data_IF_862802518991
#
_entry.id   IF_862802518991
#
_cell.length_a   1.000
_cell.length_b   1.000
_cell.length_c   1.000
_cell.angle_alpha   90.00
_cell.angle_beta   90.00
_cell.angle_gamma   90.00
#
_symmetry.space_group_name_H-M   'P 1'
#
loop_
_entity.id
_entity.type
_entity.pdbx_description
1 polymer ?
#
# COMPACT_ATOMS: atom_id res chain seq x y z
N UNK A 1 -84.02 58.82 -68.63
CA UNK A 1 -83.16 59.99 -68.82
C UNK A 1 -82.31 59.78 -67.75
N UNK A 2 -80.98 59.93 -68.69
CA UNK A 2 -79.89 59.93 -67.66
C UNK A 2 -79.54 61.23 -67.20
N UNK A 3 -78.92 61.78 -65.50
CA UNK A 3 -78.02 63.22 -65.17
C UNK A 3 -76.99 62.73 -64.29
N UNK A 4 -76.22 63.47 -64.65
CA UNK A 4 -74.84 63.61 -64.01
C UNK A 4 -74.99 63.44 -62.55
N UNK A 5 -74.22 62.65 -62.28
CA UNK A 5 -73.88 62.76 -60.58
C UNK A 5 -73.62 63.16 -60.27
N UNK A 6 -72.56 63.86 -60.88
CA UNK A 6 -71.63 65.26 -60.08
C UNK A 6 -72.51 66.36 -60.13
N UNK A 7 -73.30 67.25 -60.90
CA UNK A 7 -74.35 68.39 -61.10
C UNK A 7 -75.35 67.94 -61.58
N UNK A 8 -75.78 66.95 -61.34
CA UNK A 8 -77.38 66.94 -61.87
C UNK A 8 -77.93 67.50 -63.01
N UNK A 9 -77.02 67.40 -64.00
CA UNK A 9 -77.63 67.67 -65.55
C UNK A 9 -78.12 66.72 -66.15
N UNK A 10 -79.24 66.86 -67.10
CA UNK A 10 -79.17 66.04 -68.38
C UNK A 10 -78.63 65.56 -69.15
N UNK A 11 -77.69 63.78 -68.99
CA UNK A 11 -77.35 63.37 -70.00
C UNK A 11 -78.56 62.97 -71.10
N UNK A 12 -77.66 63.08 -72.67
CA UNK A 12 -78.16 62.71 -73.64
C UNK A 12 -77.54 61.49 -74.01
N UNK A 13 -78.89 60.44 -74.69
CA UNK A 13 -78.07 59.17 -75.14
C UNK A 13 -76.99 59.55 -76.15
N UNK A 14 -75.81 58.40 -75.61
CA UNK A 14 -74.46 58.61 -76.55
C UNK A 14 -73.52 59.34 -75.37
N UNK A 15 -73.98 60.58 -74.76
CA UNK A 15 -72.73 61.53 -74.52
C UNK A 15 -71.84 60.55 -73.54
N UNK A 16 -70.63 60.77 -73.70
CA UNK A 16 -69.32 60.03 -72.78
C UNK A 16 -68.97 60.85 -71.91
N UNK A 17 -69.44 62.00 -71.42
CA UNK A 17 -68.68 63.39 -70.70
C UNK A 17 -69.91 64.08 -70.44
N UNK A 18 -70.35 64.89 -69.75
CA UNK A 18 -71.26 65.45 -68.97
C UNK A 18 -70.32 66.93 -69.43
N UNK A 19 -71.16 67.59 -70.79
CA UNK A 19 -70.90 68.62 -71.24
C UNK A 19 -71.05 69.97 -70.45
N UNK A 20 -71.21 70.31 -69.05
CA UNK A 20 -71.32 70.95 -68.01
C UNK A 20 -70.38 71.12 -67.15
N UNK A 21 -70.12 69.85 -66.59
CA UNK A 21 -69.16 70.03 -66.00
C UNK A 21 -67.89 68.86 -65.89
N UNK A 22 -67.37 68.44 -67.49
CA UNK A 22 -67.07 67.28 -67.47
C UNK A 22 -66.50 66.17 -67.01
N UNK A 23 -67.20 65.74 -65.98
CA UNK A 23 -67.30 64.60 -65.52
C UNK A 23 -67.64 63.23 -66.55
N UNK A 24 -67.09 62.52 -66.65
CA UNK A 24 -67.23 61.69 -67.67
C UNK A 24 -68.47 60.28 -66.66
N UNK A 25 -69.36 60.17 -68.00
CA UNK A 25 -70.87 59.43 -67.85
C UNK A 25 -70.55 58.17 -67.84
N UNK A 26 -70.46 57.38 -66.66
CA UNK A 26 -70.00 56.03 -67.04
C UNK A 26 -71.11 55.62 -67.56
N UNK A 27 -70.97 54.18 -68.70
CA UNK A 27 -71.99 53.23 -68.88
C UNK A 27 -72.27 52.01 -68.67
N UNK A 28 -72.63 52.04 -67.00
CA UNK A 28 -73.49 50.99 -67.37
C UNK A 28 -74.11 50.51 -65.81
N UNK A 29 -75.40 50.27 -65.76
CA UNK A 29 -76.07 49.52 -64.66
C UNK A 29 -77.35 49.52 -65.53
N UNK A 30 -78.55 48.39 -65.43
CA UNK A 30 -78.63 47.02 -64.93
C UNK A 30 -80.14 46.45 -65.46
N UNK A 31 -80.49 45.19 -65.54
CA UNK A 31 -79.69 43.79 -64.75
C UNK A 31 -79.92 42.98 -65.91
N UNK A 32 -78.76 42.03 -64.97
CA UNK A 32 -78.50 40.62 -65.13
C UNK A 32 -77.04 40.91 -64.10
N UNK A 33 -77.11 40.29 -62.85
CA UNK A 33 -76.14 39.74 -62.06
C UNK A 33 -74.72 40.49 -62.33
N UNK A 34 -73.90 40.98 -61.54
CA UNK A 34 -73.11 41.42 -60.82
C UNK A 34 -72.10 40.14 -59.97
N UNK A 35 -71.01 39.95 -60.79
CA UNK A 35 -69.85 39.78 -59.67
C UNK A 35 -68.83 40.12 -60.31
N UNK A 36 -68.31 41.47 -60.03
CA UNK A 36 -66.22 41.42 -60.55
C UNK A 36 -66.06 39.91 -59.04
N UNK A 37 -65.33 39.07 -59.57
CA UNK A 37 -64.45 38.55 -58.48
C UNK A 37 -62.66 39.08 -59.42
N UNK A 38 -62.36 39.52 -58.15
CA UNK A 38 -60.66 39.19 -57.95
C UNK A 38 -60.95 37.70 -57.96
N UNK A 39 -59.58 37.00 -59.04
CA UNK A 39 -59.57 36.04 -59.05
C UNK A 39 -58.39 35.70 -57.94
N UNK A 40 -59.49 35.47 -56.56
CA UNK A 40 -59.18 34.82 -55.70
C UNK A 40 -60.71 33.71 -56.05
N UNK A 41 -59.59 32.39 -56.81
CA UNK A 41 -60.94 31.22 -56.49
C UNK A 41 -61.76 31.25 -55.00
N UNK A 42 -62.78 31.27 -54.95
CA UNK A 42 -63.29 30.49 -53.81
C UNK A 42 -63.01 29.26 -53.50
N UNK A 43 -62.18 29.40 -52.31
CA UNK A 43 -61.66 28.66 -51.52
C UNK A 43 -63.05 28.11 -51.35
N UNK A 44 -63.09 26.55 -52.10
CA UNK A 44 -64.25 25.35 -51.77
C UNK A 44 -63.84 25.02 -49.89
N UNK A 45 -64.94 25.44 -49.71
CA UNK A 45 -64.87 24.84 -47.84
C UNK A 45 -63.92 24.03 -48.23
N UNK A 46 -63.09 23.95 -47.54
CA UNK A 46 -62.32 22.36 -46.92
C UNK A 46 -63.39 21.62 -46.08
N UNK A 47 -63.13 19.93 -46.48
CA UNK A 47 -64.11 19.48 -46.52
C UNK A 47 -63.84 18.95 -44.86
N UNK A 48 -64.73 18.59 -43.74
CA UNK A 48 -64.20 18.29 -42.54
C UNK A 48 -63.19 17.51 -42.06
N UNK A 49 -63.20 16.53 -43.22
CA UNK A 49 -61.93 16.10 -43.08
C UNK A 49 -60.64 16.42 -42.90
N UNK A 50 -60.74 17.45 -44.24
CA UNK A 50 -59.16 18.42 -44.66
C UNK A 50 -58.94 19.20 -43.58
N UNK A 51 -60.14 19.83 -42.98
CA UNK A 51 -60.12 20.07 -41.19
C UNK A 51 -59.46 19.96 -40.43
N UNK A 52 -60.18 18.79 -40.17
CA UNK A 52 -58.97 17.65 -38.68
C UNK A 52 -58.26 16.92 -38.99
N UNK A 53 -57.26 17.03 -40.55
CA UNK A 53 -56.19 16.48 -40.87
C UNK A 53 -55.26 18.39 -40.26
N UNK A 54 -55.72 18.70 -40.79
CA UNK A 54 -55.18 20.33 -40.40
C UNK A 54 -54.88 20.69 -38.98
N UNK A 55 -56.03 20.66 -38.43
CA UNK A 55 -55.95 20.31 -36.83
C UNK A 55 -54.72 19.61 -36.30
N UNK A 56 -55.25 18.64 -36.97
CA UNK A 56 -54.31 17.32 -36.13
C UNK A 56 -52.35 17.61 -36.77
N UNK A 57 -52.30 17.79 -37.94
CA UNK A 57 -51.38 18.63 -38.17
C UNK A 57 -50.51 19.62 -37.61
N UNK A 58 -51.92 20.60 -37.03
CA UNK A 58 -51.46 21.82 -36.14
C UNK A 58 -50.53 20.68 -34.68
N UNK A 59 -51.55 20.33 -34.13
CA UNK A 59 -51.75 19.45 -32.63
C UNK A 59 -50.45 18.73 -33.06
N UNK A 60 -50.19 17.90 -33.90
CA UNK A 60 -48.68 17.79 -34.10
C UNK A 60 -47.75 18.36 -34.01
N UNK A 61 -47.79 19.72 -34.88
CA UNK A 61 -46.43 20.70 -34.61
C UNK A 61 -46.71 21.25 -33.39
N UNK A 62 -47.54 21.97 -32.32
CA UNK A 62 -47.66 22.50 -31.32
C UNK A 62 -46.90 21.30 -30.29
N UNK A 63 -46.96 20.15 -30.20
CA UNK A 63 -46.44 19.03 -29.62
C UNK A 63 -44.97 18.96 -29.84
N UNK A 64 -44.50 19.15 -31.27
CA UNK A 64 -43.31 19.38 -32.10
C UNK A 64 -42.48 20.50 -31.36
N UNK A 65 -43.24 21.62 -31.13
CA UNK A 65 -43.06 22.76 -30.51
C UNK A 65 -42.48 22.87 -28.93
N UNK A 66 -43.54 22.24 -28.56
CA UNK A 66 -43.15 21.87 -26.92
C UNK A 66 -42.11 20.65 -26.42
N UNK A 67 -41.94 19.90 -27.10
CA UNK A 67 -41.12 18.86 -27.56
C UNK A 67 -39.42 19.74 -27.83
N UNK A 68 -39.64 20.68 -28.71
CA UNK A 68 -38.50 21.49 -29.08
C UNK A 68 -37.49 22.39 -28.23
N UNK A 69 -38.46 23.29 -27.54
CA UNK A 69 -38.05 23.99 -26.04
C UNK A 69 -38.07 23.23 -25.18
N UNK A 70 -38.24 21.87 -24.57
CA UNK A 70 -38.02 20.85 -23.66
C UNK A 70 -36.96 20.67 -24.06
N UNK A 71 -36.07 20.19 -25.28
CA UNK A 71 -35.01 19.77 -25.37
C UNK A 71 -34.04 20.62 -25.64
N UNK A 72 -34.75 21.95 -25.86
CA UNK A 72 -34.02 23.19 -25.76
C UNK A 72 -33.00 23.56 -24.57
N UNK A 73 -33.44 23.19 -23.48
CA UNK A 73 -33.62 23.79 -22.02
C UNK A 73 -32.89 22.61 -21.94
N UNK A 74 -33.11 20.94 -22.03
CA UNK A 74 -31.88 20.21 -21.34
C UNK A 74 -30.89 19.83 -22.03
N UNK A 75 -30.41 20.40 -22.78
CA UNK A 75 -29.53 19.84 -23.58
C UNK A 75 -28.23 21.27 -23.69
N UNK A 76 -28.50 22.11 -22.92
CA UNK A 76 -27.22 23.22 -22.99
C UNK A 76 -26.34 22.62 -21.87
N UNK A 77 -24.80 23.31 -22.47
CA UNK A 77 -23.58 22.73 -21.65
C UNK A 77 -23.90 23.15 -20.03
N UNK A 78 -24.30 24.37 -20.02
CA UNK A 78 -24.68 24.80 -18.45
C UNK A 78 -25.09 23.76 -17.99
N UNK A 79 -26.76 23.23 -18.19
CA UNK A 79 -27.48 22.04 -17.38
C UNK A 79 -26.69 20.58 -17.53
N UNK A 80 -25.91 20.47 -17.75
CA UNK A 80 -25.00 19.11 -18.18
C UNK A 80 -23.98 19.42 -17.31
N UNK A 81 -23.10 20.56 -17.25
CA UNK A 81 -22.62 20.73 -16.36
C UNK A 81 -22.97 20.90 -14.71
N UNK A 82 -23.77 21.29 -14.72
CA UNK A 82 -24.63 21.19 -13.37
C UNK A 82 -25.10 19.92 -12.72
N UNK A 83 -25.20 18.73 -13.86
CA UNK A 83 -25.13 17.60 -13.34
C UNK A 83 -23.78 16.75 -13.02
N UNK A 84 -22.88 17.31 -13.58
CA UNK A 84 -21.61 16.56 -13.57
C UNK A 84 -21.07 17.30 -12.00
N UNK A 85 -21.16 18.98 -11.70
CA UNK A 85 -20.96 19.14 -11.37
C UNK A 85 -21.46 19.03 -9.56
N UNK A 86 -23.03 19.07 -9.87
CA UNK A 86 -23.52 18.05 -8.52
C UNK A 86 -23.19 16.80 -7.55
N UNK A 87 -22.45 16.04 -9.18
CA UNK A 87 -21.98 14.71 -8.82
C UNK A 87 -20.96 14.76 -8.14
N UNK A 88 -20.23 15.40 -8.47
CA UNK A 88 -18.47 15.82 -7.85
C UNK A 88 -18.97 16.40 -6.66
N UNK A 89 -19.67 17.65 -6.12
CA UNK A 89 -19.66 17.74 -5.13
C UNK A 89 -20.84 17.03 -3.95
N UNK A 90 -21.36 16.30 -3.91
CA UNK A 90 -22.49 15.56 -3.57
C UNK A 90 -21.88 14.01 -3.37
N UNK A 91 -20.65 13.20 -4.16
CA UNK A 91 -20.28 12.23 -4.39
C UNK A 91 -20.87 11.36 -5.03
N UNK A 92 -21.73 12.16 -5.87
CA UNK A 92 -22.78 10.72 -6.53
C UNK A 92 -22.12 10.37 -7.37
N UNK A 93 -21.89 8.85 -7.53
CA UNK A 93 -20.93 7.78 -8.35
C UNK A 93 -21.66 7.46 -9.47
N UNK A 94 -23.14 7.17 -9.36
CA UNK A 94 -24.04 7.04 -10.03
C UNK A 94 -24.15 8.16 -11.38
N UNK A 95 -24.48 9.29 -10.43
CA UNK A 95 -25.08 10.52 -11.55
C UNK A 95 -23.31 10.71 -12.23
N UNK A 96 -22.35 10.59 -11.51
CA UNK A 96 -20.73 10.94 -12.45
C UNK A 96 -20.88 9.88 -13.61
N UNK A 97 -21.05 8.76 -13.67
CA UNK A 97 -21.27 7.61 -14.48
C UNK A 97 -21.76 7.72 -15.60
N UNK A 98 -22.87 8.31 -15.25
CA UNK A 98 -24.22 8.83 -16.71
C UNK A 98 -24.15 10.09 -16.73
N UNK A 99 -22.95 10.86 -16.58
CA UNK A 99 -22.68 12.39 -16.94
C UNK A 99 -21.20 12.55 -17.82
N UNK A 100 -20.14 11.82 -17.46
CA UNK A 100 -18.92 11.46 -17.69
C UNK A 100 -18.26 10.27 -18.37
N UNK A 101 -17.47 10.50 -19.38
CA UNK A 101 -16.66 9.53 -20.03
C UNK A 101 -15.74 9.81 -20.02
N UNK A 102 -14.43 9.34 -20.54
CA UNK A 102 -13.07 8.60 -21.08
C UNK A 102 -13.04 8.08 -21.83
N UNK A 103 -12.29 8.63 -22.24
CA UNK A 103 -11.98 8.41 -23.87
C UNK A 103 -13.20 8.07 -24.81
N UNK A 104 -14.37 8.96 -24.37
CA UNK A 104 -15.49 8.96 -25.35
C UNK A 104 -16.38 7.66 -24.49
N UNK A 105 -15.85 6.81 -24.00
CA UNK A 105 -16.76 5.57 -23.39
C UNK A 105 -17.04 5.99 -21.94
N UNK A 106 -18.75 5.75 -21.48
CA UNK A 106 -19.37 5.90 -20.32
C UNK A 106 -17.85 4.87 -19.18
N UNK A 107 -17.77 5.66 -17.91
CA UNK A 107 -17.09 4.99 -17.16
C UNK A 107 -17.73 4.38 -16.34
N UNK A 108 -17.03 3.26 -15.60
CA UNK A 108 -17.80 2.19 -14.61
C UNK A 108 -17.68 3.08 -13.82
N UNK A 109 -18.96 2.07 -12.66
CA UNK A 109 -19.27 2.45 -10.80
C UNK A 109 -17.59 3.19 -9.97
N UNK A 110 -16.44 1.83 -10.57
CA UNK A 110 -15.21 1.52 -9.75
C UNK A 110 -14.49 3.04 -10.38
N UNK A 111 -14.20 3.74 -11.69
CA UNK A 111 -13.84 4.36 -12.80
C UNK A 111 -14.80 5.85 -11.93
N UNK A 112 -15.81 6.12 -12.13
CA UNK A 112 -16.54 7.02 -11.49
C UNK A 112 -16.05 7.32 -9.81
N UNK A 113 -16.11 6.13 -9.47
CA UNK A 113 -15.56 6.11 -7.95
C UNK A 113 -14.16 6.99 -7.58
N UNK A 114 -12.98 6.14 -8.19
CA UNK A 114 -11.89 6.35 -8.21
C UNK A 114 -11.61 7.65 -8.20
N UNK A 115 -12.60 8.42 -9.61
CA UNK A 115 -12.55 10.05 -9.75
C UNK A 115 -13.19 10.75 -8.62
N UNK A 116 -14.22 9.98 -7.88
CA UNK A 116 -14.55 11.29 -6.37
C UNK A 116 -13.48 11.28 -5.66
N UNK A 117 -13.09 10.09 -5.22
CA UNK A 117 -11.60 10.01 -4.19
C UNK A 117 -10.77 10.83 -4.32
N UNK A 118 -9.99 10.86 -5.42
CA UNK A 118 -9.29 12.04 -6.13
C UNK A 118 -9.62 13.32 -6.22
N UNK A 119 -10.92 13.49 -5.53
CA UNK A 119 -11.40 15.20 -5.86
C UNK A 119 -12.09 15.29 -4.10
N UNK A 120 -11.91 14.35 -3.38
CA UNK A 120 -12.58 14.30 -1.89
C UNK A 120 -11.32 14.55 -0.91
N UNK A 121 -10.08 15.24 -1.76
CA UNK A 121 -9.07 15.52 -0.57
C UNK A 121 -8.98 17.26 -0.65
N UNK A 122 -9.10 17.85 0.30
CA UNK A 122 -9.15 19.08 1.13
C UNK A 122 -10.26 20.31 0.25
N UNK A 123 -11.15 19.88 0.16
CA UNK A 123 -12.89 20.50 -0.61
C UNK A 123 -11.95 20.63 -2.10
N UNK A 124 -11.20 19.97 -2.56
CA UNK A 124 -11.35 19.88 -4.17
C UNK A 124 -12.19 19.85 -4.75
N UNK A 125 -13.37 19.00 -4.33
CA UNK A 125 -14.99 18.89 -4.87
C UNK A 125 -15.66 19.95 -5.49
N UNK A 126 -15.36 21.49 -4.59
CA UNK A 126 -16.11 21.91 -4.73
C UNK A 126 -15.59 22.67 -5.38
N UNK A 127 -14.24 22.79 -5.80
CA UNK A 127 -13.59 24.10 -6.63
C UNK A 127 -13.59 23.44 -7.70
N UNK A 128 -13.47 22.57 -8.08
CA UNK A 128 -13.81 21.58 -9.28
C UNK A 128 -15.19 21.31 -10.20
N UNK A 129 -16.21 21.57 -9.07
CA UNK A 129 -17.67 21.97 -9.33
C UNK A 129 -18.00 23.36 -9.83
N UNK A 130 -17.05 23.82 -9.28
CA UNK A 130 -17.19 25.19 -9.84
C UNK A 130 -16.46 25.74 -10.85
N UNK A 131 -15.62 25.43 -11.31
CA UNK A 131 -14.54 24.89 -12.37
C UNK A 131 -15.04 24.89 -13.60
N UNK A 132 -15.95 23.34 -13.33
CA UNK A 132 -16.82 22.84 -14.68
C UNK A 132 -18.03 23.47 -14.94
N UNK A 133 -18.68 24.34 -14.06
CA UNK A 133 -19.53 25.34 -14.60
C UNK A 133 -19.62 26.44 -14.97
N UNK A 134 -18.48 27.59 -14.80
CA UNK A 134 -17.60 28.53 -15.28
C UNK A 134 -16.75 27.64 -16.50
N UNK A 135 -16.42 26.74 -16.56
CA UNK A 135 -15.80 26.95 -18.23
C UNK A 135 -17.18 26.35 -19.28
N UNK A 136 -18.01 25.60 -18.81
CA UNK A 136 -19.36 25.89 -19.43
C UNK A 136 -20.13 26.79 -19.51
N UNK A 137 -20.00 27.73 -18.81
CA UNK A 137 -20.82 29.16 -19.14
C UNK A 137 -19.96 29.97 -19.98
N UNK A 138 -18.51 30.26 -19.81
CA UNK A 138 -17.72 30.49 -20.74
C UNK A 138 -17.72 29.73 -22.27
N UNK A 139 -18.69 28.53 -22.88
CA UNK A 139 -18.69 27.81 -23.62
C UNK A 139 -19.56 28.43 -24.13
N UNK A 140 -20.84 28.46 -23.48
CA UNK A 140 -22.16 29.02 -23.60
C UNK A 140 -21.88 30.40 -24.10
N UNK A 141 -21.47 31.78 -23.42
CA UNK A 141 -21.50 33.05 -23.64
C UNK A 141 -20.23 33.55 -24.72
N UNK A 142 -19.04 32.50 -24.79
CA UNK A 142 -18.25 32.54 -26.20
C UNK A 142 -18.37 31.60 -27.02
N UNK A 143 -19.37 31.06 -27.67
CA UNK A 143 -19.94 30.23 -28.39
C UNK A 143 -18.45 29.11 -28.83
N UNK A 144 -18.56 28.80 -27.81
CA UNK A 144 -17.05 27.86 -27.56
C UNK A 144 -17.34 26.44 -28.21
N UNK A 145 -16.92 25.88 -29.08
CA UNK A 145 -17.16 24.28 -29.22
C UNK A 145 -16.35 23.32 -27.62
N UNK A 146 -15.16 23.99 -27.50
CA UNK A 146 -15.26 22.95 -26.40
C UNK A 146 -14.18 23.91 -25.19
N UNK A 147 -14.02 23.20 -24.34
CA UNK A 147 -13.18 24.01 -23.11
C UNK A 147 -12.32 22.87 -22.19
N UNK A 148 -11.49 23.29 -21.41
CA UNK A 148 -10.37 22.68 -20.53
C UNK A 148 -10.48 22.63 -19.44
N UNK A 149 -11.29 21.78 -18.30
CA UNK A 149 -11.20 22.42 -16.68
C UNK A 149 -9.73 21.73 -16.38
N UNK A 150 -8.74 22.58 -15.31
CA UNK A 150 -7.90 22.40 -15.35
C UNK A 150 -7.66 22.50 -13.42
N UNK A 151 -7.33 22.11 -13.37
CA UNK A 151 -6.62 22.08 -11.74
C UNK A 151 -4.73 22.33 -11.08
N UNK A 152 -4.72 23.68 -11.29
CA UNK A 152 -2.98 23.85 -10.23
C UNK A 152 -2.15 23.17 -11.89
N UNK A 153 -2.95 23.24 -13.26
CA UNK A 153 -1.62 23.58 -14.60
C UNK A 153 -2.25 21.44 -15.16
N UNK A 154 -2.86 20.71 -13.99
CA UNK A 154 -3.33 19.73 -14.12
C UNK A 154 -4.28 19.69 -15.14
N UNK A 155 -4.66 18.46 -16.06
CA UNK A 155 -6.00 18.65 -16.65
C UNK A 155 -6.71 17.62 -16.28
N UNK A 156 -8.07 17.98 -16.18
CA UNK A 156 -8.81 17.14 -15.35
C UNK A 156 -9.92 16.89 -16.08
N UNK A 157 -10.37 17.80 -17.21
CA UNK A 157 -11.82 17.55 -17.91
C UNK A 157 -11.63 18.36 -18.97
N UNK A 158 -12.11 17.24 -20.25
CA UNK A 158 -12.52 18.36 -21.52
C UNK A 158 -14.00 18.32 -21.57
N UNK A 159 -14.14 19.69 -21.80
CA UNK A 159 -16.00 19.59 -21.95
C UNK A 159 -15.82 19.87 -23.68
N UNK A 160 -16.45 19.08 -24.30
CA UNK A 160 -16.14 19.03 -25.97
C UNK A 160 -18.16 19.14 -26.27
N UNK A 161 -18.38 19.27 -27.66
CA UNK A 161 -19.60 19.85 -28.49
C UNK A 161 -19.49 18.97 -29.30
N UNK A 162 -19.89 17.10 -28.79
CA UNK A 162 -19.62 16.12 -29.96
C UNK A 162 -21.19 15.51 -30.20
N UNK A 163 -21.20 16.62 -31.62
CA UNK A 163 -22.38 15.71 -32.56
C UNK A 163 -23.52 16.45 -32.22
N UNK A 164 -25.05 15.78 -32.71
CA UNK A 164 -26.08 16.14 -32.44
C UNK A 164 -27.29 15.35 -32.00
N UNK A 165 -27.99 15.86 -31.24
CA UNK A 165 -29.13 14.80 -30.27
C UNK A 165 -30.49 15.45 -31.69
N UNK A 166 -30.76 14.69 -31.91
CA UNK A 166 -32.48 14.57 -32.43
C UNK A 166 -31.73 15.66 -33.74
N UNK A 167 -30.67 15.77 -34.38
CA UNK A 167 -30.38 16.73 -35.36
C UNK A 167 -30.59 18.23 -35.30
N UNK A 168 -30.99 18.37 -34.09
CA UNK A 168 -31.38 19.95 -33.82
C UNK A 168 -30.65 20.63 -32.68
N UNK A 169 -30.02 19.38 -31.70
CA UNK A 169 -29.60 20.43 -30.66
C UNK A 169 -27.94 19.50 -30.28
N UNK A 170 -27.23 20.52 -29.76
CA UNK A 170 -25.89 20.40 -29.73
C UNK A 170 -25.54 19.60 -28.29
N UNK A 171 -25.23 18.18 -28.82
CA UNK A 171 -24.52 17.40 -27.38
C UNK A 171 -23.55 17.64 -26.55
N UNK A 172 -23.03 17.51 -25.31
CA UNK A 172 -21.83 17.40 -25.31
C UNK A 172 -21.73 16.48 -24.05
N UNK A 173 -20.09 16.25 -24.69
CA UNK A 173 -19.45 15.14 -23.46
C UNK A 173 -18.46 15.79 -22.60
N UNK A 174 -18.41 15.50 -21.64
CA UNK A 174 -17.36 15.78 -20.55
C UNK A 174 -16.66 14.44 -20.49
N UNK A 175 -15.24 14.68 -20.71
CA UNK A 175 -14.41 13.64 -20.78
C UNK A 175 -12.92 13.87 -19.68
N UNK A 176 -12.52 12.53 -19.85
CA UNK A 176 -11.58 13.11 -18.54
C UNK A 176 -10.35 12.02 -18.84
N UNK A 177 -9.36 12.70 -19.06
CA UNK A 177 -8.09 11.72 -19.78
C UNK A 177 -7.84 10.32 -18.51
N UNK A 178 -6.89 10.08 -19.56
CA UNK A 178 -6.86 8.54 -18.84
C UNK A 178 -4.48 8.14 -19.20
N UNK A 179 -3.98 7.62 -18.33
CA UNK A 179 -2.99 7.47 -17.92
C UNK A 179 -2.75 5.98 -18.19
N UNK A 180 -1.36 5.77 -18.44
CA UNK A 180 -0.26 4.30 -18.34
C UNK A 180 0.13 4.56 -17.51
N UNK A 181 -0.25 3.52 -16.27
CA UNK A 181 0.31 3.20 -15.34
C UNK A 181 1.33 2.33 -14.86
N UNK A 182 2.31 2.71 -14.23
CA UNK A 182 3.55 1.92 -13.66
C UNK A 182 3.68 2.00 -12.23
N UNK A 183 4.28 0.24 -11.96
CA UNK A 183 4.78 -0.03 -10.79
C UNK A 183 6.29 0.57 -10.92
N UNK A 184 6.83 1.21 -9.48
CA UNK A 184 8.43 1.57 -9.72
C UNK A 184 9.42 0.65 -9.77
N UNK A 185 9.18 -0.63 -9.28
CA UNK A 185 9.88 -1.98 -9.18
C UNK A 185 8.86 -3.15 -8.98
N UNK A 186 9.42 -4.40 -9.39
CA UNK A 186 8.77 -5.43 -8.98
C UNK A 186 9.67 -6.79 -8.56
N UNK A 187 10.88 -6.08 -8.21
CA UNK A 187 12.19 -6.60 -7.85
C UNK A 187 11.84 -7.82 -6.88
N UNK A 188 11.57 -7.65 -5.94
CA UNK A 188 10.85 -8.93 -4.75
C UNK A 188 9.49 -9.54 -4.96
N UNK A 189 8.85 -9.59 -6.21
CA UNK A 189 7.78 -9.72 -6.10
C UNK A 189 7.42 -11.04 -7.79
N UNK A 190 6.96 -12.02 -7.48
CA UNK A 190 7.39 -13.26 -8.24
C UNK A 190 5.94 -13.22 -9.13
N UNK A 191 4.97 -12.16 -8.31
CA UNK A 191 3.72 -12.28 -9.31
C UNK A 191 2.64 -11.32 -8.38
N UNK A 192 2.28 -10.47 -9.23
CA UNK A 192 1.17 -9.13 -9.01
C UNK A 192 -0.26 -9.28 -9.70
N UNK A 193 -1.19 -10.50 -8.91
CA UNK A 193 -2.24 -9.63 -9.43
C UNK A 193 -3.19 -8.98 -8.47
N UNK A 194 -4.36 -8.34 -9.44
CA UNK A 194 -4.96 -7.05 -8.84
C UNK A 194 -6.44 -7.75 -9.58
N UNK A 195 -7.63 -7.20 -8.85
CA UNK A 195 -9.09 -7.33 -9.70
C UNK A 195 -9.51 -5.70 -10.18
N UNK A 196 -10.30 -5.78 -11.28
CA UNK A 196 -10.88 -4.43 -11.80
C UNK A 196 -11.81 -4.78 -12.56
N UNK A 197 -12.62 -4.04 -12.59
CA UNK A 197 -14.22 -4.82 -13.16
C UNK A 197 -15.08 -5.86 -13.09
N UNK A 198 -14.32 -6.66 -12.12
CA UNK A 198 -14.74 -8.00 -11.78
C UNK A 198 -13.56 -9.18 -12.71
N UNK A 199 -12.84 -8.27 -13.38
CA UNK A 199 -11.67 -9.38 -14.25
C UNK A 199 -10.39 -9.27 -12.98
N UNK A 200 -9.83 -10.66 -13.15
CA UNK A 200 -8.06 -10.44 -12.79
C UNK A 200 -7.34 -9.72 -13.62
N UNK A 201 -6.26 -8.80 -13.51
CA UNK A 201 -5.23 -9.10 -14.48
C UNK A 201 -4.32 -8.97 -13.98
N UNK A 202 -2.77 -9.26 -14.49
CA UNK A 202 -1.84 -9.26 -14.04
C UNK A 202 -0.46 -8.34 -14.15
N UNK A 203 -0.14 -7.76 -13.46
CA UNK A 203 1.03 -6.56 -13.64
C UNK A 203 2.21 -7.19 -14.51
N UNK A 204 2.79 -6.31 -15.57
CA UNK A 204 3.41 -6.70 -16.54
C UNK A 204 4.57 -7.21 -16.05
N UNK A 205 5.77 -7.93 -16.27
CA UNK A 205 7.31 -7.66 -15.93
C UNK A 205 7.78 -7.13 -15.71
N UNK A 206 7.50 -5.45 -16.66
CA UNK A 206 8.17 -4.21 -16.88
C UNK A 206 7.52 -3.17 -16.25
N UNK A 207 6.91 -4.02 -14.98
CA UNK A 207 5.58 -2.80 -13.64
C UNK A 207 4.79 -2.30 -14.47
N UNK A 208 4.35 -3.05 -16.28
CA UNK A 208 2.91 -1.80 -16.56
C UNK A 208 1.68 -2.58 -15.40
N UNK A 209 1.07 -1.32 -15.03
CA UNK A 209 -0.19 -2.08 -14.40
C UNK A 209 -1.34 -2.12 -15.48
N UNK A 210 -1.19 -0.63 -16.57
CA UNK A 210 -2.32 -0.77 -17.53
C UNK A 210 -3.00 0.77 -17.48
N UNK A 211 -3.87 0.85 -18.24
CA UNK A 211 -4.30 2.36 -18.28
C UNK A 211 -6.03 2.61 -17.66
N UNK A 212 -5.96 3.64 -16.90
CA UNK A 212 -6.32 4.27 -16.21
C UNK A 212 -7.25 5.71 -16.57
N UNK A 213 -8.36 5.92 -16.43
CA UNK A 213 -9.01 7.51 -16.16
C UNK A 213 -8.16 7.97 -15.06
N UNK A 214 -8.36 9.41 -15.39
CA UNK A 214 -7.67 9.85 -13.73
C UNK A 214 -8.72 9.70 -12.32
N UNK A 215 -7.65 9.11 -11.53
CA UNK A 215 -8.72 9.12 -10.45
C UNK A 215 -7.44 8.15 -9.49
N UNK A 216 -7.91 8.26 -7.82
CA UNK A 216 -7.45 7.48 -7.46
C UNK A 216 -8.03 5.72 -7.30
N UNK A 217 -7.39 4.77 -7.07
CA UNK A 217 -8.06 3.57 -7.37
C UNK A 217 -7.87 2.32 -5.71
N UNK A 218 -8.41 1.99 -5.26
CA UNK A 218 -7.77 0.89 -4.02
C UNK A 218 -8.45 -0.32 -4.85
N UNK A 219 -7.43 -1.27 -5.64
CA UNK A 219 -7.94 -2.30 -6.03
C UNK A 219 -7.52 -3.24 -5.25
N UNK A 220 -8.49 -4.89 -5.25
CA UNK A 220 -8.17 -6.13 -4.07
C UNK A 220 -6.94 -6.29 -5.19
N UNK A 221 -5.85 -6.95 -4.50
CA UNK A 221 -4.90 -7.43 -4.96
C UNK A 221 -4.40 -9.14 -4.18
N UNK A 222 -3.11 -9.53 -4.94
CA UNK A 222 -2.58 -10.38 -4.24
C UNK A 222 -1.40 -10.58 -4.93
N UNK A 223 -0.50 -10.30 -4.16
CA UNK A 223 0.87 -10.85 -4.14
C UNK A 223 1.68 -11.81 -3.95
N UNK A 224 2.32 -12.44 -4.67
CA UNK A 224 3.42 -13.84 -4.77
C UNK A 224 4.37 -13.34 -4.28
N UNK A 225 4.67 -13.33 -3.57
CA UNK A 225 6.63 -13.32 -2.92
C UNK A 225 7.45 -14.55 -2.02
N UNK A 226 8.13 -15.04 -2.70
CA UNK A 226 8.56 -16.44 -2.20
C UNK A 226 7.79 -17.80 -1.64
N UNK A 227 7.10 -17.87 -2.87
CA UNK A 227 6.07 -18.79 -3.26
C UNK A 227 5.01 -19.12 -1.68
N UNK A 228 4.75 -17.79 -1.55
CA UNK A 228 3.90 -17.33 -0.61
C UNK A 228 2.94 -15.83 -1.27
N UNK A 229 1.65 -16.08 -0.82
CA UNK A 229 0.57 -14.87 -1.38
C UNK A 229 -0.14 -14.13 -0.19
N UNK A 230 0.20 -13.48 -0.43
CA UNK A 230 -0.07 -11.66 0.46
C UNK A 230 -1.63 -11.04 0.49
N UNK A 231 -2.56 -10.99 0.60
CA UNK A 231 -3.52 -10.32 0.51
C UNK A 231 -3.89 -9.33 0.59
N UNK A 232 -3.73 -7.70 -0.14
CA UNK A 232 -3.87 -6.36 0.54
C UNK A 232 -4.69 -5.78 -0.90
N UNK A 233 -3.75 -4.62 -1.44
CA UNK A 233 -4.43 -3.55 -2.09
C UNK A 233 -2.99 -2.67 -3.19
N UNK A 234 -3.69 -2.57 -4.55
CA UNK A 234 -2.66 -1.83 -5.19
C UNK A 234 -3.62 -0.04 -5.21
N UNK A 235 -2.70 0.59 -4.84
CA UNK A 235 -3.14 2.04 -5.08
C UNK A 235 -2.44 2.40 -5.76
N UNK A 236 -3.63 2.90 -7.12
CA UNK A 236 -3.05 3.32 -8.55
C UNK A 236 -3.67 4.65 -8.02
N UNK A 237 -2.29 5.41 -8.29
CA UNK A 237 -2.77 6.93 -8.63
C UNK A 237 -2.44 7.43 -10.39
N UNK A 238 -3.28 7.41 -11.03
CA UNK A 238 -3.86 7.83 -11.83
C UNK A 238 -3.38 9.61 -12.26
N UNK A 239 -3.01 10.40 -12.20
CA UNK A 239 -2.50 11.79 -12.69
C UNK A 239 -1.71 12.24 -13.79
N UNK A 240 -1.69 13.70 -13.84
CA UNK A 240 -0.95 14.08 -14.88
C UNK A 240 0.36 14.11 -14.40
N UNK A 241 0.84 14.46 -13.07
CA UNK A 241 1.77 14.21 -12.57
C UNK A 241 2.30 12.59 -11.52
N UNK A 242 1.27 11.94 -10.96
CA UNK A 242 1.36 11.22 -10.23
C UNK A 242 0.81 9.62 -11.31
N UNK A 243 2.16 9.26 -11.75
CA UNK A 243 1.11 7.23 -12.96
C UNK A 243 1.96 6.46 -12.31
N UNK A 244 1.37 6.54 -10.94
CA UNK A 244 1.95 5.09 -10.47
C UNK A 244 0.97 4.17 -9.82
N UNK A 245 1.20 3.13 -9.39
CA UNK A 245 0.99 2.50 -8.55
C UNK A 245 1.58 1.56 -7.87
N UNK A 246 1.17 1.68 -6.57
CA UNK A 246 1.87 1.35 -5.10
C UNK A 246 1.26 0.22 -4.54
N UNK A 247 1.98 -1.03 -4.03
CA UNK A 247 1.21 -2.23 -3.51
C UNK A 247 1.44 -1.76 -1.84
N UNK A 248 -0.05 -1.82 -1.53
CA UNK A 248 -0.51 -1.95 0.04
C UNK A 248 -0.45 -3.55 0.16
N UNK A 249 0.05 -3.95 1.26
CA UNK A 249 0.37 -5.86 1.38
C UNK A 249 0.95 -5.30 2.94
N UNK A 250 0.03 -5.87 3.65
CA UNK A 250 0.14 -6.22 5.42
C UNK A 250 0.65 -7.74 5.32
N UNK A 251 1.56 -7.39 6.06
CA UNK A 251 2.62 -8.31 6.70
C UNK A 251 3.07 -8.12 8.19
N UNK A 252 3.86 -9.86 7.87
CA UNK A 252 4.42 -9.54 9.64
C UNK A 252 5.89 -9.97 9.46
N UNK A 253 5.87 -9.05 9.99
CA UNK A 253 7.69 -8.68 10.29
C UNK A 253 7.98 -8.54 11.72
N UNK A 254 8.98 -9.56 12.13
CA UNK A 254 9.45 -9.07 14.02
C UNK A 254 10.59 -9.39 14.02
N UNK A 255 11.03 -8.69 14.85
CA UNK A 255 12.42 -9.40 15.73
C UNK A 255 12.46 -10.24 16.73
N UNK A 256 12.71 -10.76 17.29
CA UNK A 256 13.43 -11.50 19.26
C UNK A 256 13.76 -11.30 19.52
N UNK A 257 13.31 -11.40 20.94
CA UNK A 257 14.29 -10.80 21.90
C UNK A 257 13.91 -11.75 22.95
N UNK A 258 15.02 -12.32 23.73
CA UNK A 258 15.10 -13.08 24.55
C UNK A 258 15.58 -12.50 26.05
N UNK A 259 14.26 -12.65 26.94
CA UNK A 259 14.38 -11.89 28.12
C UNK A 259 14.93 -12.70 29.23
N UNK A 260 16.23 -12.60 29.37
CA UNK A 260 17.16 -14.02 29.80
C UNK A 260 18.43 -13.10 29.91
N UNK A 261 18.98 -13.33 31.26
CA UNK A 261 20.63 -12.26 31.29
C UNK A 261 21.76 -13.30 30.84
N UNK A 262 21.60 -14.77 30.67
CA UNK A 262 22.39 -15.56 30.86
C UNK A 262 22.43 -16.54 29.54
N UNK A 263 21.58 -16.49 28.56
CA UNK A 263 21.39 -16.99 26.92
C UNK A 263 21.83 -15.89 26.65
N UNK A 264 22.74 -16.51 25.55
CA UNK A 264 23.45 -15.70 24.43
C UNK A 264 22.72 -16.19 22.81
N UNK A 265 22.67 -15.08 22.07
CA UNK A 265 21.84 -15.66 20.94
C UNK A 265 22.91 -16.51 20.28
N UNK A 266 24.03 -16.95 20.04
CA UNK A 266 24.62 -18.21 19.85
C UNK A 266 24.51 -19.46 20.57
N UNK A 267 23.71 -19.46 21.33
CA UNK A 267 23.57 -20.49 21.81
C UNK A 267 21.98 -21.10 22.04
N UNK A 268 21.59 -20.21 21.23
CA UNK A 268 20.04 -20.34 21.29
C UNK A 268 19.53 -20.60 19.49
N UNK A 269 18.41 -21.54 19.22
CA UNK A 269 18.25 -22.07 18.07
C UNK A 269 16.66 -21.53 17.89
N UNK A 270 16.57 -20.84 17.42
CA UNK A 270 15.11 -19.97 17.31
C UNK A 270 13.94 -20.72 16.43
N UNK A 271 12.52 -21.23 16.67
CA UNK A 271 11.99 -21.97 15.88
C UNK A 271 10.86 -21.34 15.26
N UNK A 272 10.43 -20.80 13.98
CA UNK A 272 9.06 -20.15 13.81
C UNK A 272 7.93 -21.20 13.04
N UNK A 273 7.10 -20.73 13.32
CA UNK A 273 6.31 -22.43 12.84
C UNK A 273 6.78 -23.68 12.99
N UNK A 274 7.59 -24.03 14.09
CA UNK A 274 8.27 -25.53 13.95
C UNK A 274 9.65 -25.61 12.69
N UNK A 275 10.08 -24.68 11.87
CA UNK A 275 10.82 -24.37 11.06
C UNK A 275 12.34 -24.02 12.07
N UNK A 276 13.62 -24.39 11.96
CA UNK A 276 14.59 -24.43 12.51
C UNK A 276 15.01 -23.15 11.76
N UNK A 277 16.03 -22.30 12.77
CA UNK A 277 16.34 -20.93 12.31
C UNK A 277 17.51 -20.14 12.82
N UNK A 278 18.41 -19.63 12.76
CA UNK A 278 19.42 -19.02 13.56
C UNK A 278 19.09 -18.13 14.29
N UNK A 279 19.72 -18.04 15.58
CA UNK A 279 19.06 -16.71 16.28
C UNK A 279 19.91 -15.64 16.34
N UNK A 280 19.45 -14.34 15.96
CA UNK A 280 20.24 -12.88 15.92
C UNK A 280 18.76 -12.21 16.17
N UNK A 281 18.74 -11.34 17.32
CA UNK A 281 18.22 -9.80 17.83
C UNK A 281 17.82 -9.09 16.89
N UNK A 282 19.21 -9.07 16.18
CA UNK A 282 19.00 -8.07 14.96
C UNK A 282 18.62 -8.23 13.32
N UNK A 283 18.33 -9.14 14.03
CA UNK A 283 17.39 -10.08 11.98
C UNK A 283 16.51 -9.43 11.90
N UNK A 284 15.40 -9.00 11.44
CA UNK A 284 14.33 -9.07 10.74
C UNK A 284 13.40 -10.30 10.11
N UNK A 285 12.66 -11.16 11.24
CA UNK A 285 12.32 -12.46 10.66
C UNK A 285 10.92 -12.28 9.52
N UNK A 286 10.64 -12.54 8.30
CA UNK A 286 9.69 -12.16 7.77
C UNK A 286 9.55 -12.30 6.04
N UNK A 287 8.95 -11.14 5.38
CA UNK A 287 7.59 -11.33 5.73
C UNK A 287 6.53 -12.14 5.89
N UNK A 288 5.56 -12.76 6.45
CA UNK A 288 4.62 -13.50 6.26
C UNK A 288 3.23 -12.93 6.38
N UNK A 289 2.26 -13.78 5.78
CA UNK A 289 0.82 -13.19 5.21
C UNK A 289 0.25 -13.47 6.98
N UNK A 290 -0.43 -12.01 6.65
CA UNK A 290 -1.11 -11.30 7.91
C UNK A 290 -2.35 -12.16 8.37
N UNK A 291 -2.95 -13.02 7.51
CA UNK A 291 -3.55 -14.10 7.87
C UNK A 291 -2.91 -15.57 8.35
N UNK A 292 -1.58 -15.74 8.35
CA UNK A 292 -0.59 -16.94 8.54
C UNK A 292 -0.99 -16.59 10.38
N UNK A 293 -0.70 -17.98 11.13
CA UNK A 293 -0.83 -17.74 12.15
C UNK A 293 1.06 -18.01 12.70
N UNK A 294 2.10 -16.93 13.09
CA UNK A 294 3.11 -17.53 13.49
C UNK A 294 3.58 -17.43 14.72
N UNK A 295 3.72 -18.74 14.80
CA UNK A 295 4.10 -19.23 16.24
C UNK A 295 5.52 -19.35 16.25
N UNK A 296 6.62 -18.78 17.34
CA UNK A 296 7.94 -18.34 17.53
C UNK A 296 8.29 -18.69 19.07
N UNK A 297 9.20 -19.58 18.88
CA UNK A 297 9.99 -20.14 20.62
C UNK A 297 11.38 -20.39 20.50
N UNK A 298 12.04 -20.12 20.83
CA UNK A 298 13.72 -20.57 21.16
C UNK A 298 13.62 -21.57 21.98
N UNK A 299 15.09 -22.58 21.69
CA UNK A 299 15.64 -23.49 22.25
C UNK A 299 17.04 -23.04 22.76
N UNK A 300 17.22 -23.09 23.92
CA UNK A 300 18.78 -22.54 24.62
C UNK A 300 19.15 -23.65 25.21
N UNK A 301 20.61 -23.99 24.83
CA UNK A 301 21.64 -25.16 25.57
C UNK A 301 22.57 -24.33 26.21
N UNK A 302 22.20 -24.64 27.31
CA UNK A 302 22.70 -24.36 28.70
C UNK A 302 23.47 -25.43 29.08
N UNK A 303 24.71 -25.15 29.29
CA UNK A 303 25.66 -26.50 30.21
C UNK A 303 25.50 -27.72 29.28
N UNK A 304 25.22 -28.09 28.17
CA UNK A 304 24.77 -29.16 27.34
C UNK A 304 23.20 -29.77 27.81
N UNK A 305 22.26 -28.96 28.66
CA UNK A 305 21.25 -29.19 28.88
C UNK A 305 20.19 -28.17 27.81
N UNK A 306 19.11 -28.73 26.92
CA UNK A 306 17.99 -27.86 26.34
C UNK A 306 16.85 -26.81 27.33
N UNK A 307 17.03 -26.01 27.28
CA UNK A 307 15.85 -25.08 28.00
C UNK A 307 15.12 -24.40 26.53
N UNK A 308 13.31 -24.93 27.31
CA UNK A 308 12.58 -23.89 25.36
C UNK A 308 12.01 -22.94 26.16
N UNK A 309 11.53 -22.19 25.54
CA UNK A 309 10.95 -20.45 25.79
C UNK A 309 9.59 -20.59 25.90
N UNK A 310 8.53 -19.92 26.03
CA UNK A 310 7.37 -20.08 25.75
C UNK A 310 6.86 -19.92 24.43
N UNK A 311 6.38 -19.73 24.46
CA UNK A 311 5.31 -20.13 22.60
C UNK A 311 4.58 -18.63 22.29
N UNK A 312 4.98 -17.84 21.92
CA UNK A 312 4.41 -16.53 21.40
C UNK A 312 3.66 -16.63 19.47
N UNK A 313 2.74 -16.22 19.75
CA UNK A 313 1.73 -15.94 18.89
C UNK A 313 2.18 -14.42 18.23
N UNK A 314 2.83 -14.48 17.19
CA UNK A 314 3.22 -12.77 16.67
C UNK A 314 1.67 -11.92 16.37
N UNK A 315 1.24 -11.04 16.87
CA UNK A 315 0.22 -9.90 17.36
C UNK A 315 0.66 -8.86 15.89
N UNK A 316 0.22 -8.45 14.64
CA UNK A 316 0.60 -7.38 14.28
C UNK A 316 -0.26 -6.26 14.71
N UNK A 317 0.35 -4.97 15.17
CA UNK A 317 -0.08 -3.76 15.36
C UNK A 317 0.01 -2.87 14.38
N UNK A 318 -1.08 -1.77 14.88
CA UNK A 318 -1.37 -0.45 14.08
C UNK A 318 -1.77 -0.96 12.49
N UNK A 319 -1.27 -0.63 11.28
CA UNK A 319 -1.98 -0.54 9.92
C UNK A 319 -1.33 -1.82 9.44
N UNK A 320 -0.31 -2.53 9.87
CA UNK A 320 0.05 -3.64 9.24
C UNK A 320 1.72 -3.58 8.72
N UNK A 321 2.45 -2.52 8.44
CA UNK A 321 3.29 -2.21 7.84
C UNK A 321 4.64 -2.02 9.18
N UNK A 322 4.23 -1.81 10.51
CA UNK A 322 5.48 -2.43 11.44
C UNK A 322 5.77 -3.44 11.50
N UNK A 323 7.35 -3.33 11.62
CA UNK A 323 8.13 -4.50 12.33
C UNK A 323 7.54 -4.93 13.85
N UNK A 324 7.22 -5.88 14.46
CA UNK A 324 6.73 -6.13 15.38
C UNK A 324 8.05 -6.68 16.20
N UNK A 325 7.92 -6.71 17.90
CA UNK A 325 8.75 -7.34 18.71
C UNK A 325 7.95 -8.47 19.14
N UNK A 326 9.02 -9.57 19.57
CA UNK A 326 8.27 -11.06 19.89
C UNK A 326 9.56 -11.46 21.04
N UNK A 327 8.59 -11.01 22.69
CA UNK A 327 9.40 -11.07 23.20
C UNK A 327 9.60 -12.71 24.30
N UNK A 328 10.45 -13.12 24.03
CA UNK A 328 10.34 -14.81 24.48
C UNK A 328 11.19 -14.97 25.90
N UNK A 329 10.11 -15.72 26.63
CA UNK A 329 10.83 -16.19 28.43
C UNK A 329 11.18 -17.62 28.66
N UNK A 330 12.27 -17.38 29.64
CA UNK A 330 12.60 -18.53 29.86
C UNK A 330 12.69 -18.80 31.37
N UNK A 331 11.94 -20.06 31.90
CA UNK A 331 12.12 -20.95 33.12
C UNK A 331 13.52 -20.37 33.80
N UNK A 332 13.79 -18.93 34.24
CA UNK A 332 14.98 -18.60 34.78
C UNK A 332 15.36 -19.61 35.96
N UNK A 333 14.54 -20.09 37.05
CA UNK A 333 14.77 -20.74 37.88
C UNK A 333 15.10 -22.25 37.75
N UNK A 334 14.74 -22.98 36.50
CA UNK A 334 15.25 -24.10 36.30
C UNK A 334 16.30 -24.23 35.55
N UNK A 335 16.87 -22.53 34.85
CA UNK A 335 18.01 -22.56 34.04
C UNK A 335 19.02 -22.58 35.30
N UNK A 336 18.95 -21.56 36.03
CA UNK A 336 20.20 -21.20 37.72
C UNK A 336 20.23 -22.76 38.01
N UNK A 337 19.19 -23.02 38.58
CA UNK A 337 19.15 -24.68 39.26
C UNK A 337 20.32 -25.64 38.46
N UNK A 338 19.73 -25.50 37.04
CA UNK A 338 21.34 -26.35 36.84
C UNK A 338 22.36 -26.16 36.71
N UNK A 339 22.57 -24.68 36.45
CA UNK A 339 23.86 -23.78 36.33
C UNK A 339 24.61 -24.48 37.67
N UNK A 340 24.01 -23.91 38.65
CA UNK A 340 24.09 -24.48 40.39
C UNK A 340 24.88 -26.11 40.41
N UNK A 341 23.72 -26.95 39.71
CA UNK A 341 23.94 -28.23 39.77
C UNK A 341 25.09 -28.60 39.25
N UNK A 342 25.30 -28.14 38.28
CA UNK A 342 26.50 -28.50 37.23
C UNK A 342 27.97 -27.73 37.84
N UNK A 343 27.56 -26.41 38.40
CA UNK A 343 29.39 -25.92 38.85
C UNK A 343 29.53 -26.93 40.18
N UNK A 344 28.32 -27.96 41.07
CA UNK A 344 28.38 -28.43 42.13
C UNK A 344 28.73 -29.45 42.11
N UNK A 345 28.82 -29.85 40.71
CA UNK A 345 29.59 -31.46 40.08
C UNK A 345 30.71 -31.63 39.50
N UNK A 346 31.14 -30.49 39.34
CA UNK A 346 32.23 -30.16 38.37
C UNK A 346 33.22 -29.75 39.58
N UNK A 347 32.77 -29.13 40.73
CA UNK A 347 33.54 -29.24 41.78
C UNK A 347 33.85 -31.04 43.07
N UNK A 348 33.40 -31.67 42.24
CA UNK A 348 33.92 -33.37 42.44
C UNK A 348 34.22 -34.02 41.59
N UNK A 349 34.87 -33.36 40.29
CA UNK A 349 35.46 -34.18 39.49
C UNK A 349 36.83 -33.81 38.89
N UNK A 350 37.00 -32.13 39.59
CA UNK A 350 38.60 -32.12 39.13
C UNK A 350 39.98 -31.97 40.63
N UNK A 351 40.29 -33.29 40.82
CA UNK A 351 41.50 -33.60 41.26
C UNK A 351 42.35 -33.06 40.72
N UNK A 352 42.25 -31.93 40.45
CA UNK A 352 44.83 -31.50 39.66
C UNK A 352 44.80 -30.31 39.63
N UNK A 353 45.25 -29.58 40.59
CA UNK A 353 46.59 -28.78 40.90
C UNK A 353 46.00 -27.53 39.77
N UNK A 354 46.07 -26.15 40.79
CA UNK A 354 47.36 -25.14 40.86
C UNK A 354 47.21 -24.19 41.76
N UNK A 355 48.08 -24.47 42.84
CA UNK A 355 48.99 -23.19 43.73
C UNK A 355 47.98 -21.81 44.13
N UNK A 356 47.51 -22.01 45.64
CA UNK A 356 47.63 -20.63 46.22
C UNK A 356 48.05 -21.36 47.93
N UNK A 357 49.45 -20.84 48.10
CA UNK A 357 49.39 -20.81 49.27
C UNK A 357 49.38 -21.37 50.39
N UNK A 358 49.72 -22.76 50.19
CA UNK A 358 49.05 -23.77 51.22
C UNK A 358 50.81 -23.73 52.27
N UNK A 359 50.32 -24.32 53.59
CA UNK A 359 51.43 -24.85 54.82
C UNK A 359 51.81 -26.16 53.87
N UNK A 360 53.01 -26.80 54.32
CA UNK A 360 53.60 -27.82 53.94
C UNK A 360 53.08 -29.22 54.69
N UNK A 361 52.18 -29.98 54.18
CA UNK A 361 51.40 -31.32 54.74
C UNK A 361 52.06 -32.21 54.56
N UNK A 362 52.13 -33.45 55.13
CA UNK A 362 52.44 -34.84 54.62
C UNK A 362 52.12 -34.94 53.46
N UNK A 363 50.88 -34.63 52.94
CA UNK A 363 49.96 -34.85 51.82
C UNK A 363 50.83 -34.43 50.67
N UNK A 364 51.07 -32.90 50.61
CA UNK A 364 51.96 -32.80 49.55
C UNK A 364 53.50 -32.19 49.60
N UNK A 365 54.16 -32.56 50.73
CA UNK A 365 55.51 -32.84 50.19
C UNK A 365 56.34 -33.18 49.55
N UNK A 366 56.08 -34.30 48.71
CA UNK A 366 56.38 -34.78 47.67
C UNK A 366 56.77 -34.08 46.34
N UNK A 367 55.20 -33.70 46.02
CA UNK A 367 54.53 -32.26 45.17
C UNK A 367 55.95 -31.15 45.34
N UNK A 368 56.04 -30.97 46.37
CA UNK A 368 57.03 -29.64 46.35
C UNK A 368 58.36 -30.11 46.49
N UNK A 369 58.75 -31.49 46.23
CA UNK A 369 59.97 -31.87 45.69
C UNK A 369 59.83 -31.62 44.48
N UNK A 370 59.06 -32.74 43.74
CA UNK A 370 59.20 -33.20 41.77
C UNK A 370 58.54 -31.50 41.32
N UNK A 371 57.73 -30.76 42.22
CA UNK A 371 57.76 -29.10 41.67
C UNK A 371 59.59 -28.57 41.50
N UNK A 372 60.18 -28.73 42.50
CA UNK A 372 61.50 -27.96 42.34
C UNK A 372 62.61 -28.63 41.96
N UNK A 373 62.38 -30.22 41.44
CA UNK A 373 63.17 -31.17 40.65
C UNK A 373 62.71 -30.54 39.42
N UNK A 374 61.86 -30.13 39.19
CA UNK A 374 60.68 -29.87 37.81
C UNK A 374 60.54 -31.45 36.52
N UNK A 375 60.86 -32.37 37.92
CA UNK A 375 59.89 -33.51 37.26
C UNK A 375 60.14 -34.77 38.35
N UNK A 376 59.32 -35.83 38.39
CA UNK A 376 58.70 -36.77 38.76
C UNK A 376 59.75 -37.60 39.46
N UNK A 377 59.67 -37.76 41.13
CA UNK A 377 61.26 -38.64 41.47
C UNK A 377 61.84 -39.82 40.96
N UNK A 378 62.40 -40.05 40.65
CA UNK A 378 62.76 -41.32 39.75
C UNK A 378 63.08 -42.67 40.81
N UNK A 379 61.48 -43.09 40.98
CA UNK A 379 61.33 -44.68 41.86
C UNK A 379 61.99 -45.81 40.92
N UNK A 380 62.20 -45.52 39.67
CA UNK A 380 62.71 -46.51 38.78
C UNK A 380 64.39 -46.97 39.53
N UNK A 381 64.45 -45.57 39.77
CA UNK A 381 66.19 -45.75 39.62
C UNK A 381 66.91 -45.87 41.70
N UNK A 382 65.54 -44.81 42.17
CA UNK A 382 66.14 -44.70 43.83
C UNK A 382 64.68 -45.38 44.66
N UNK A 383 64.69 -45.52 45.87
CA UNK A 383 63.75 -45.92 46.94
C UNK A 383 63.79 -44.73 47.94
N UNK A 384 62.62 -44.11 48.09
CA UNK A 384 62.50 -43.03 48.89
C UNK A 384 61.64 -43.12 50.41
N UNK A 385 62.04 -42.84 51.30
CA UNK A 385 61.28 -43.51 52.56
C UNK A 385 60.37 -42.38 52.79
N UNK A 386 59.80 -42.55 53.59
CA UNK A 386 58.27 -41.90 54.20
C UNK A 386 58.98 -40.56 54.40
N UNK A 387 58.15 -39.29 54.09
CA UNK A 387 58.38 -38.55 54.94
C UNK A 387 58.18 -38.06 56.06
N UNK A 388 59.18 -37.85 57.05
CA UNK A 388 58.96 -37.52 58.47
C UNK A 388 58.99 -35.90 58.78
N UNK A 389 58.11 -35.57 59.55
CA UNK A 389 58.12 -34.12 60.88
C UNK A 389 59.67 -34.01 60.84
N UNK A 390 60.42 -33.10 60.68
CA UNK A 390 61.61 -32.76 61.57
C UNK A 390 61.93 -31.35 61.32
N UNK A 391 62.50 -30.89 63.18
CA UNK A 391 62.58 -29.48 62.75
C UNK A 391 62.17 -28.68 62.29
N UNK A 392 60.51 -28.22 62.36
CA UNK A 392 60.29 -27.13 61.60
C UNK A 392 59.69 -26.91 60.07
N UNK A 393 59.58 -28.13 59.76
CA UNK A 393 59.50 -28.91 58.16
C UNK A 393 58.99 -30.24 58.34
N UNK A 394 59.31 -30.89 57.00
CA UNK A 394 59.80 -32.29 56.45
C UNK A 394 61.17 -32.88 55.98
N UNK A 395 60.99 -33.92 56.19
CA UNK A 395 62.25 -34.46 55.57
C UNK A 395 61.95 -35.63 55.23
N UNK A 396 62.93 -36.53 54.21
CA UNK A 396 63.21 -37.73 53.95
C UNK A 396 64.32 -37.97 52.82
N UNK A 397 64.64 -39.64 53.18
CA UNK A 397 66.03 -39.80 52.20
C UNK A 397 65.74 -40.35 51.13
N UNK A 398 66.28 -40.99 50.53
CA UNK A 398 66.41 -41.89 49.41
C UNK A 398 67.58 -42.45 49.23
N UNK A 399 67.34 -44.20 48.96
CA UNK A 399 68.39 -44.93 48.59
C UNK A 399 68.46 -45.35 47.23
N UNK A 400 69.83 -45.93 46.79
CA UNK A 400 70.14 -46.62 45.26
C UNK A 400 68.98 -48.23 45.88
N UNK A 401 69.12 -48.41 45.15
CA UNK A 401 68.42 -50.19 45.04
C UNK A 401 69.26 -50.99 45.30
N UNK A 402 70.97 -50.85 45.97
CA UNK A 402 71.36 -51.98 47.02
C UNK A 402 71.02 -51.48 48.84
N UNK A 403 70.38 -50.36 48.14
CA UNK A 403 70.12 -49.76 50.02
C UNK A 403 70.74 -49.03 50.63
N UNK A 404 72.07 -48.05 49.60
CA UNK A 404 72.88 -47.01 50.18
C UNK A 404 72.41 -45.68 50.06
N UNK A 405 72.13 -45.24 51.03
CA UNK A 405 72.07 -43.57 51.20
C UNK A 405 72.30 -43.05 49.61
N UNK A 406 71.83 -42.17 49.01
CA UNK A 406 72.13 -41.38 47.76
C UNK A 406 71.93 -40.46 48.27
N UNK A 407 71.00 -39.61 48.97
CA UNK A 407 70.67 -38.61 49.40
C UNK A 407 69.49 -38.45 50.21
N UNK A 408 69.57 -37.31 50.80
CA UNK A 408 67.42 -36.12 51.26
C UNK A 408 67.56 -35.24 50.92
N UNK A 409 65.71 -34.81 51.45
CA UNK A 409 65.27 -33.56 51.05
C UNK A 409 65.23 -33.14 52.32
N UNK A 410 65.47 -31.94 52.55
CA UNK A 410 64.12 -30.99 53.49
C UNK A 410 63.52 -29.83 53.20
N UNK A 411 62.15 -29.81 53.64
CA UNK A 411 61.53 -28.71 53.11
C UNK A 411 60.71 -27.90 54.43
N UNK A 412 60.98 -26.75 54.42
CA UNK A 412 60.70 -25.63 55.65
C UNK A 412 58.88 -25.84 55.64
N UNK A 413 58.94 -25.06 56.23
CA UNK A 413 57.27 -24.67 56.69
C UNK A 413 56.30 -24.14 55.33
N UNK A 414 57.36 -22.92 54.60
CA UNK A 414 56.89 -21.97 53.60
C UNK A 414 56.99 -22.93 52.44
N UNK A 415 57.38 -23.92 52.38
CA UNK A 415 57.58 -24.74 50.96
C UNK A 415 59.50 -24.80 50.48
N UNK A 416 60.47 -24.11 51.02
CA UNK A 416 61.39 -23.84 50.50
C UNK A 416 62.32 -25.18 50.60
N UNK A 417 62.62 -25.73 49.67
CA UNK A 417 63.15 -27.33 49.63
C UNK A 417 65.01 -27.40 49.79
N UNK A 418 65.55 -27.88 50.17
CA UNK A 418 67.22 -28.42 50.25
C UNK A 418 67.17 -29.71 49.77
N UNK A 419 68.25 -30.03 48.84
CA UNK A 419 68.77 -31.37 48.67
C UNK A 419 69.93 -31.60 48.89
N UNK A 420 69.95 -33.03 49.72
CA UNK A 420 71.20 -33.34 50.49
C UNK A 420 71.98 -34.62 50.18
N UNK A 421 73.60 -34.68 49.42
CA UNK A 421 73.98 -35.97 49.33
C UNK A 421 74.32 -36.94 50.13
N UNK A 422 74.70 -38.28 49.16
CA UNK A 422 74.81 -39.18 50.57
C UNK A 422 75.87 -39.03 51.82
N UNK A 423 76.26 -37.65 51.95
CA UNK A 423 77.53 -37.16 52.59
C UNK A 423 76.94 -36.64 53.84
N UNK A 424 75.47 -36.08 53.45
CA UNK A 424 74.48 -34.72 53.77
C UNK A 424 75.38 -33.35 53.64
N UNK A 425 75.99 -32.79 52.74
CA UNK A 425 76.51 -32.05 52.28
C UNK A 425 75.16 -30.89 51.09
N UNK A 426 74.83 -30.06 51.41
CA UNK A 426 74.36 -29.50 50.80
C UNK A 426 74.41 -29.12 49.24
N UNK A 427 73.12 -29.84 48.41
CA UNK A 427 73.53 -29.69 46.97
C UNK A 427 73.27 -28.78 46.24
N UNK A 428 71.58 -28.42 46.23
CA UNK A 428 70.66 -27.78 46.20
C UNK A 428 69.42 -27.64 46.48
N UNK A 429 69.38 -26.10 46.39
CA UNK A 429 67.93 -25.25 47.35
C UNK A 429 68.07 -24.51 46.80
N UNK A 430 66.04 -24.42 46.85
CA UNK A 430 65.29 -23.51 46.54
C UNK A 430 63.74 -23.54 46.55
N UNK A 431 62.50 -22.98 45.75
CA UNK A 431 61.15 -23.34 45.68
C UNK A 431 61.07 -24.02 44.54
N UNK A 432 59.85 -24.42 44.47
CA UNK A 432 59.23 -25.33 42.80
C UNK A 432 59.12 -24.10 42.47
N UNK A 433 59.08 -24.28 41.01
CA UNK A 433 58.13 -23.40 39.74
C UNK A 433 56.90 -23.69 39.81
#
# INVERSE_FOLDING_TARGET
>A
MRYCKNCGHEIKEGQKVCTQCGTPVDQSQQPRRTSQYSNQSPRKPMSPLAWVIIALLIAVAIIAVILFFVGKTQMNVTKKADSVASAIRNDNVDQLKNNVTSDGKPLTKEEARAFLDLMNESDLNNKMADQVKDKAKSMQDQHRDSNLVEYNGEKVMDIKQEGRKWIFFKDYKFDIPRYDIYMDSMSDIDELKFTREGKTHTVGDNGKVGDFPLGYYELKATKTENGKDYKGQLQVFSSQHMKQANPNFKQIKFYVNIDNSNIYDSDTTLYINNEKHEMDSSEEYGPYPPDEKVEVYAVADVEGKNFTSDKEIVKISGDGDSTENVDLSFDDNAISKHIEDKESSEDDDDDDSSSSDDEVTRENVIDKVESFEGHLLDTDEYTFKEPEKTGGGWGFSYTDKDGNLAGSYKIDSDGYVRKYDEHGDEIDSGYGD
#
